data_IF_150387485121
#
_entry.id   IF_150387485121
#
_cell.length_a   1.000
_cell.length_b   1.000
_cell.length_c   1.000
_cell.angle_alpha   90.00
_cell.angle_beta   90.00
_cell.angle_gamma   90.00
#
_symmetry.space_group_name_H-M   'P 1'
#
loop_
_entity.id
_entity.type
_entity.pdbx_description
1 polymer ?
#
# COMPACT_ATOMS: atom_id res chain seq x y z
N UNK A 1 -3.54 29.48 6.00
CA UNK A 1 -3.98 28.29 6.06
C UNK A 1 -3.08 27.21 6.24
N UNK A 2 -2.86 26.61 7.60
CA UNK A 2 -1.48 26.07 8.32
C UNK A 2 -1.32 24.79 7.56
N UNK A 3 -0.06 24.67 6.94
CA UNK A 3 0.62 23.30 6.94
C UNK A 3 0.98 22.85 8.25
N UNK A 4 -0.09 21.40 7.94
CA UNK A 4 0.56 21.15 9.58
C UNK A 4 1.24 19.63 9.16
N UNK A 5 2.58 20.31 9.16
CA UNK A 5 3.84 19.94 9.19
C UNK A 5 4.07 18.59 10.19
N UNK A 6 2.87 18.01 10.39
CA UNK A 6 3.36 16.72 10.93
C UNK A 6 4.38 15.85 10.52
N UNK A 7 5.25 15.52 11.17
CA UNK A 7 6.31 15.52 10.18
C UNK A 7 6.16 13.42 9.86
N UNK A 8 5.69 13.36 9.22
CA UNK A 8 4.79 11.91 8.89
C UNK A 8 6.03 11.14 7.83
N UNK A 9 7.31 10.03 8.96
CA UNK A 9 8.08 9.47 8.69
C UNK A 9 7.58 8.06 8.00
N UNK A 10 8.25 7.61 6.50
CA UNK A 10 8.14 6.30 6.57
C UNK A 10 8.18 4.96 7.27
N UNK A 11 8.91 5.24 8.44
CA UNK A 11 8.68 4.71 9.59
C UNK A 11 6.97 4.04 10.20
N UNK A 12 6.80 4.75 9.83
CA UNK A 12 5.30 4.84 10.25
C UNK A 12 4.20 3.87 9.39
N UNK A 13 5.00 3.02 8.20
CA UNK A 13 4.80 1.96 7.48
C UNK A 13 5.14 0.98 8.31
N UNK A 14 6.24 0.80 9.19
CA UNK A 14 6.37 -0.07 9.82
C UNK A 14 5.28 -0.66 11.02
N UNK A 15 4.90 0.49 11.40
CA UNK A 15 3.62 0.39 12.38
C UNK A 15 1.88 -0.62 11.93
N UNK A 16 1.99 -0.64 10.61
CA UNK A 16 1.03 -1.09 9.85
C UNK A 16 0.75 -2.29 9.63
N UNK A 17 -0.39 -3.17 9.71
CA UNK A 17 -0.59 -4.50 10.06
C UNK A 17 -0.07 -5.00 8.62
N UNK A 18 0.11 -6.49 8.50
CA UNK A 18 0.17 -7.17 8.00
C UNK A 18 -0.49 -6.85 6.29
N UNK A 19 -1.98 -6.96 6.53
CA UNK A 19 -2.28 -6.56 5.26
C UNK A 19 -2.43 -5.12 4.71
N UNK A 20 -2.12 -3.89 5.60
CA UNK A 20 -1.95 -2.78 5.35
C UNK A 20 -1.07 -2.88 4.70
N UNK A 21 0.76 -3.26 4.88
CA UNK A 21 1.60 -3.43 4.54
C UNK A 21 1.53 -3.83 3.05
N UNK A 22 1.04 -5.19 2.78
CA UNK A 22 0.92 -5.72 1.07
C UNK A 22 0.14 -4.40 0.34
N UNK A 23 -0.31 -3.63 0.93
CA UNK A 23 -1.44 -2.75 -0.16
C UNK A 23 -0.39 -1.12 -0.03
N UNK A 24 0.64 -1.23 0.88
CA UNK A 24 1.54 -0.14 0.44
C UNK A 24 2.55 -0.33 -0.49
N UNK A 25 2.94 -1.85 -0.20
CA UNK A 25 4.02 -2.45 -1.07
C UNK A 25 3.46 -2.17 -2.64
N UNK A 26 2.37 -3.02 -2.89
CA UNK A 26 1.71 -2.89 -4.32
C UNK A 26 1.52 -1.57 -4.43
N UNK A 27 1.17 -0.38 -3.82
CA UNK A 27 1.35 1.43 -3.96
C UNK A 27 2.47 1.71 -4.19
N UNK A 28 3.48 1.32 -3.95
CA UNK A 28 4.80 1.70 -4.01
C UNK A 28 5.35 1.24 -4.93
N UNK A 29 4.99 -0.03 -5.79
CA UNK A 29 5.94 -0.58 -6.82
C UNK A 29 4.98 0.42 -7.98
N UNK A 30 3.55 0.34 -8.13
CA UNK A 30 2.58 0.95 -8.76
C UNK A 30 2.21 2.34 -8.76
N UNK A 31 2.34 3.07 -8.10
CA UNK A 31 2.10 4.37 -7.60
C UNK A 31 0.42 4.81 -7.93
N UNK A 32 0.04 4.40 -8.58
CA UNK A 32 -1.52 4.06 -9.22
C UNK A 32 -2.35 2.73 -9.70
N UNK A 33 -3.32 2.65 -9.21
CA UNK A 33 -4.17 1.58 -9.61
C UNK A 33 -5.45 1.81 -9.72
N UNK A 34 -6.30 1.17 -10.47
CA UNK A 34 -8.06 1.08 -10.37
C UNK A 34 -8.33 0.38 -9.43
N UNK A 35 -9.00 1.20 -8.42
CA UNK A 35 -9.63 0.39 -7.36
C UNK A 35 -10.22 -1.65 -7.71
N UNK A 36 -10.76 -1.52 -8.32
CA UNK A 36 -10.91 -2.96 -8.84
C UNK A 36 -9.57 -3.89 -9.36
N UNK A 37 -9.11 -3.45 -9.91
CA UNK A 37 -7.16 -3.88 -10.67
C UNK A 37 -6.45 -4.13 -9.30
N UNK A 38 -6.52 -3.07 -8.57
CA UNK A 38 -5.42 -2.56 -7.27
C UNK A 38 -6.57 -4.16 -6.09
N UNK A 39 -7.23 -4.19 -5.99
CA UNK A 39 -7.83 -5.46 -5.10
C UNK A 39 -7.93 -6.66 -5.62
N UNK A 40 -8.27 -7.24 -6.47
CA UNK A 40 -7.73 -8.34 -7.56
C UNK A 40 -6.05 -8.96 -7.34
N UNK A 41 -5.04 -7.66 -7.69
CA UNK A 41 -3.89 -8.11 -7.89
C UNK A 41 -3.21 -8.43 -6.45
N UNK A 42 -3.45 -7.47 -5.50
CA UNK A 42 -3.66 -7.61 -3.52
C UNK A 42 -3.70 -9.34 -3.32
N UNK A 43 -5.47 -9.35 -3.85
CA UNK A 43 -6.01 -10.67 -3.18
C UNK A 43 -5.37 -11.93 -3.62
N UNK A 44 -4.79 -11.67 -4.73
CA UNK A 44 -3.81 -13.05 -5.65
C UNK A 44 -2.40 -13.14 -4.62
N UNK A 45 -1.77 -11.66 -4.49
CA UNK A 45 -0.85 -11.31 -3.50
C UNK A 45 -0.85 -12.42 -2.18
N UNK A 46 -1.78 -12.19 -1.73
CA UNK A 46 -2.00 -12.68 -0.36
C UNK A 46 -2.46 -14.48 -0.84
N UNK A 47 -2.72 -14.81 -1.45
CA UNK A 47 -3.41 -16.05 -1.78
C UNK A 47 -1.63 -16.66 -1.87
N UNK A 48 -0.72 -16.39 -2.66
CA UNK A 48 0.64 -16.36 -2.75
C UNK A 48 1.21 -16.63 -1.75
N UNK A 49 1.04 -15.96 -0.53
CA UNK A 49 1.81 -15.12 0.71
C UNK A 49 1.15 -16.67 1.68
N UNK A 50 -0.05 -17.03 1.89
CA UNK A 50 -0.77 -17.85 2.56
C UNK A 50 -0.34 -19.25 1.98
N UNK A 51 -0.07 -19.49 0.64
CA UNK A 51 0.28 -20.92 0.47
C UNK A 51 1.91 -20.51 0.83
N UNK A 52 2.55 -20.05 1.26
CA UNK A 52 4.26 -20.09 1.77
C UNK A 52 3.99 -20.10 2.96
N UNK A 53 2.93 -20.23 3.70
CA UNK A 53 2.76 -19.99 5.49
C UNK A 53 2.45 -19.07 6.02
N UNK A 54 2.44 -17.91 5.18
CA UNK A 54 1.87 -16.18 6.02
C UNK A 54 0.78 -16.47 6.05
N UNK A 55 0.03 -17.02 6.95
CA UNK A 55 -1.73 -17.46 7.00
C UNK A 55 -2.59 -16.24 8.09
N UNK A 56 -1.81 -15.63 8.93
CA UNK A 56 -2.20 -14.45 9.59
C UNK A 56 -2.09 -13.07 8.80
N UNK A 57 -2.57 -12.77 7.82
CA UNK A 57 -2.90 -11.68 6.60
C UNK A 57 -4.15 -11.33 7.17
N UNK A 58 -5.06 -12.06 6.60
CA UNK A 58 -6.94 -12.00 6.30
C UNK A 58 -7.22 -12.85 7.54
N UNK A 59 -8.44 -12.66 7.71
CA UNK A 59 -8.95 -13.76 8.35
C UNK A 59 -9.55 -14.94 7.85
N UNK A 60 -9.82 -14.81 6.95
CA UNK A 60 -10.36 -16.17 6.01
C UNK A 60 -9.97 -16.16 4.46
N UNK A 61 -9.64 -17.11 4.03
CA UNK A 61 -9.25 -17.30 2.76
C UNK A 61 -9.88 -17.19 1.55
N UNK A 62 -11.42 -17.12 1.89
CA UNK A 62 -12.51 -17.31 1.11
C UNK A 62 -12.20 -16.05 0.29
N UNK A 63 -12.05 -15.70 -1.06
CA UNK A 63 -11.97 -14.98 -2.02
C UNK A 63 -13.04 -13.50 -1.69
N UNK A 64 -14.18 -13.55 -1.75
CA UNK A 64 -15.20 -12.73 -1.08
C UNK A 64 -14.76 -11.75 -0.04
N UNK A 65 -14.28 -12.39 1.03
CA UNK A 65 -13.93 -12.36 2.37
C UNK A 65 -12.26 -11.29 2.24
N UNK A 66 -11.48 -11.92 1.34
CA UNK A 66 -10.20 -11.15 0.90
C UNK A 66 -10.54 -10.10 0.26
N UNK A 67 -11.29 -10.12 -0.63
CA UNK A 67 -11.73 -9.03 -1.51
C UNK A 67 -12.25 -7.81 -0.57
N UNK A 68 -13.58 -8.23 -0.03
CA UNK A 68 -14.33 -7.51 1.20
C UNK A 68 -12.69 -6.32 2.39
N UNK A 69 -12.01 -7.17 2.66
CA UNK A 69 -10.72 -6.73 3.55
C UNK A 69 -9.82 -5.52 3.44
N UNK A 70 -9.49 -6.07 2.02
CA UNK A 70 -8.71 -5.05 0.68
C UNK A 70 -9.49 -3.92 0.91
N UNK A 71 -10.65 -3.88 0.15
CA UNK A 71 -11.25 -3.06 -0.01
C UNK A 71 -11.32 -1.80 1.30
N UNK A 72 -11.84 -2.31 2.71
CA UNK A 72 -11.83 -2.16 3.55
C UNK A 72 -10.50 -0.76 4.03
N UNK A 73 -9.63 -1.93 3.59
CA UNK A 73 -7.79 -1.49 4.20
C UNK A 73 -8.22 -0.29 3.54
N UNK A 74 -7.99 -0.70 1.72
CA UNK A 74 -7.60 0.46 1.27
C UNK A 74 -8.38 1.93 1.74
N UNK A 75 -9.61 1.60 1.98
CA UNK A 75 -10.22 3.02 2.52
C UNK A 75 -9.61 3.52 3.28
N UNK A 76 -9.64 2.62 4.60
CA UNK A 76 -8.75 3.17 6.11
C UNK A 76 -7.31 4.03 5.79
N UNK A 77 -6.57 3.27 4.85
CA UNK A 77 -4.98 3.95 4.13
C UNK A 77 -5.46 4.97 3.43
N UNK A 78 -6.41 5.17 2.76
CA UNK A 78 -6.86 6.49 2.16
C UNK A 78 -7.54 7.72 3.80
N UNK A 79 -7.97 7.69 4.10
CA UNK A 79 -8.41 8.29 5.46
C UNK A 79 -6.98 8.35 6.10
N UNK A 80 -6.26 7.50 6.95
CA UNK A 80 -5.22 7.77 6.97
C UNK A 80 -4.23 8.80 6.39
N UNK A 81 -4.20 8.53 5.10
CA UNK A 81 -3.36 9.61 4.40
C UNK A 81 -2.31 8.97 3.88
N UNK A 82 -2.36 7.67 3.78
CA UNK A 82 -1.11 6.56 3.20
C UNK A 82 -1.59 6.41 1.69
N UNK A 83 -2.50 6.63 1.15
CA UNK A 83 -3.81 6.69 0.18
C UNK A 83 -3.96 8.15 -0.41
N UNK A 84 -4.38 8.33 -1.91
CA UNK A 84 -5.79 9.43 -2.18
C UNK A 84 -6.73 8.39 -2.84
N UNK A 85 -7.79 8.53 -2.94
CA UNK A 85 -8.35 8.42 -4.13
C UNK A 85 -9.10 9.42 -4.64
N UNK A 86 -9.53 8.90 -5.83
CA UNK A 86 -10.55 9.87 -6.59
C UNK A 86 -10.68 9.18 -8.40
N UNK A 87 -12.00 9.20 -8.12
CA UNK A 87 -12.67 8.72 -9.38
C UNK A 87 -12.30 6.92 -9.54
N UNK A 88 -12.33 6.46 -9.03
CA UNK A 88 -12.31 4.56 -8.77
C UNK A 88 -10.33 4.59 -9.09
N UNK A 89 -10.09 5.48 -8.32
CA UNK A 89 -8.00 5.17 -8.54
C UNK A 89 -7.83 5.41 -7.01
N UNK A 90 -7.24 4.36 -6.99
CA UNK A 90 -6.39 4.42 -5.52
C UNK A 90 -4.71 5.21 -6.15
N UNK A 91 -4.18 5.86 -5.36
CA UNK A 91 -2.71 6.48 -5.51
C UNK A 91 -1.78 6.74 -4.58
N UNK A 92 -0.97 5.88 -4.37
CA UNK A 92 0.12 6.94 -3.23
C UNK A 92 0.30 7.99 -3.07
N UNK A 93 0.60 8.34 -1.52
CA UNK A 93 0.30 9.60 -0.92
C UNK A 93 1.54 10.83 -1.40
N UNK A 94 1.49 11.89 -1.54
CA UNK A 94 2.23 12.59 -2.09
C UNK A 94 3.77 12.96 -1.55
N UNK A 95 3.40 12.99 -0.16
CA UNK A 95 4.51 12.83 0.76
C UNK A 95 5.54 11.95 0.92
N UNK A 96 4.71 10.44 0.31
CA UNK A 96 5.37 8.65 0.14
C UNK A 96 6.32 9.22 -0.71
N UNK A 97 5.69 9.85 -1.69
CA UNK A 97 6.38 10.04 -3.07
C UNK A 97 7.59 10.43 -3.10
N UNK A 98 7.38 11.73 -2.52
CA UNK A 98 8.71 12.21 -2.49
C UNK A 98 9.82 11.93 -1.60
N UNK A 99 9.74 10.99 -0.43
CA UNK A 99 10.48 10.27 0.27
C UNK A 99 10.63 9.29 -0.75
N UNK A 100 10.18 8.29 -1.60
CA UNK A 100 10.74 7.83 -2.84
C UNK A 100 12.10 8.49 -3.47
N UNK A 101 11.48 9.07 -3.94
CA UNK A 101 12.34 10.42 -5.29
C UNK A 101 13.76 11.09 -4.78
N UNK A 102 13.42 11.13 -2.87
CA UNK A 102 14.55 11.55 -2.62
C UNK A 102 15.33 10.52 -2.40
N UNK A 103 15.13 9.16 -1.90
CA UNK A 103 15.82 7.90 -1.42
C UNK A 103 16.70 7.38 -2.35
N UNK A 104 15.47 7.28 -3.89
CA UNK A 104 15.67 6.22 -5.39
C UNK A 104 16.77 7.49 -6.16
N UNK A 105 16.72 8.85 -5.92
CA UNK A 105 17.30 9.98 -6.70
C UNK A 105 16.64 9.96 -7.83
N UNK A 106 15.04 9.73 -7.69
CA UNK A 106 13.64 9.23 -9.39
C UNK A 106 12.45 8.67 -8.96
N UNK A 107 11.90 8.31 -9.67
CA UNK A 107 10.49 7.26 -10.15
C UNK A 107 10.40 6.77 -11.42
N UNK A 108 11.21 5.98 -11.08
CA UNK A 108 11.69 4.73 -12.53
C UNK A 108 10.17 3.74 -12.12
N UNK A 109 9.13 3.83 -13.01
CA UNK A 109 8.28 2.94 -13.07
C UNK A 109 9.21 1.85 -13.49
N UNK A 110 8.76 0.26 -13.12
CA UNK A 110 9.29 -0.75 -13.48
C UNK A 110 10.20 -0.95 -12.68
N UNK A 111 10.74 -0.08 -12.12
CA UNK A 111 11.65 -0.62 -10.90
C UNK A 111 11.40 -1.48 -9.84
N UNK A 112 11.66 -2.81 -9.07
CA UNK A 112 11.42 -3.09 -8.05
C UNK A 112 11.70 -2.42 -6.75
N UNK A 113 10.83 -1.46 -5.79
CA UNK A 113 10.77 -0.69 -4.91
C UNK A 113 10.20 -1.55 -3.62
N UNK A 114 11.23 -2.39 -3.07
CA UNK A 114 11.48 -2.92 -2.14
C UNK A 114 11.20 -2.00 -0.54
N UNK A 115 10.04 -2.15 0.23
CA UNK A 115 9.81 -1.83 1.29
C UNK A 115 11.33 -1.60 2.16
N UNK A 116 11.79 -2.63 1.94
CA UNK A 116 13.07 -2.35 3.13
C UNK A 116 14.76 -1.52 2.56
N UNK A 117 14.29 -1.53 0.87
CA UNK A 117 15.31 -0.32 0.76
C UNK A 117 14.71 1.53 0.59
N UNK A 118 13.71 1.45 1.11
CA UNK A 118 13.02 2.57 1.48
C UNK A 118 13.14 3.32 3.16
N UNK A 119 13.45 1.95 3.63
CA UNK A 119 13.42 2.34 5.65
C UNK A 119 14.84 2.39 5.99
N UNK A 120 16.33 2.02 5.12
CA UNK A 120 17.11 2.24 5.39
C UNK A 120 18.02 3.62 4.45
#
# INVERSE_FOLDING_TARGET
MSFVSGGRSIREILSLSKLERIIIEYFIKHISAGEIIAALDIKEEIKKRAKQGETDIVSELEDAIILREVNITMALLANKGFLEYKNGVYKLAPWIIEIIKVKKGGLYPGQPKSLKELLD
#
